data_IF_431697724956
#
_entry.id   IF_431697724956
#
_cell.length_a   1.000
_cell.length_b   1.000
_cell.length_c   1.000
_cell.angle_alpha   90.00
_cell.angle_beta   90.00
_cell.angle_gamma   90.00
#
_symmetry.space_group_name_H-M   'P 1'
#
loop_
_entity.id
_entity.type
_entity.pdbx_description
1 polymer ?
#
# COMPACT_ATOMS: atom_id res chain seq x y z
N UNK A 1 4.48 -19.99 -32.63
CA UNK A 1 6.12 -19.78 -32.31
C UNK A 1 6.87 -20.90 -31.98
N UNK A 2 7.73 -21.20 -33.25
CA UNK A 2 8.91 -22.07 -32.85
C UNK A 2 9.84 -21.98 -31.45
N UNK A 3 9.93 -23.06 -31.22
CA UNK A 3 11.28 -22.70 -29.48
C UNK A 3 12.39 -22.12 -30.19
N UNK A 4 13.04 -21.84 -30.96
CA UNK A 4 14.02 -21.10 -31.69
C UNK A 4 13.62 -19.31 -32.15
N UNK A 5 12.12 -19.52 -31.72
CA UNK A 5 11.32 -17.68 -32.19
C UNK A 5 11.34 -17.60 -30.65
N UNK A 6 10.94 -18.31 -29.64
CA UNK A 6 11.04 -17.83 -27.96
C UNK A 6 12.58 -17.69 -27.93
N UNK A 7 13.32 -18.63 -27.68
CA UNK A 7 14.43 -18.46 -27.46
C UNK A 7 15.16 -16.74 -28.33
N UNK A 8 14.77 -16.73 -29.36
CA UNK A 8 15.78 -15.08 -29.75
C UNK A 8 14.71 -14.16 -29.25
N UNK A 9 13.42 -14.11 -29.04
CA UNK A 9 12.54 -13.43 -28.06
C UNK A 9 13.39 -13.14 -27.33
N UNK A 10 13.74 -14.37 -25.90
CA UNK A 10 14.32 -13.75 -24.77
C UNK A 10 15.88 -13.24 -24.78
N UNK A 11 16.81 -13.35 -25.94
CA UNK A 11 18.01 -13.11 -26.32
C UNK A 11 17.82 -11.96 -26.48
N UNK A 12 16.96 -11.19 -27.42
CA UNK A 12 16.30 -9.97 -27.96
C UNK A 12 16.11 -8.56 -26.65
N UNK A 13 14.81 -9.38 -25.87
CA UNK A 13 14.40 -8.88 -24.51
C UNK A 13 15.72 -8.63 -23.15
N UNK A 14 16.93 -9.62 -23.51
CA UNK A 14 17.59 -9.21 -22.68
C UNK A 14 18.73 -8.54 -22.98
N UNK A 15 19.28 -8.41 -24.24
CA UNK A 15 19.86 -7.09 -25.19
C UNK A 15 19.12 -6.01 -24.91
N UNK A 16 17.83 -5.89 -25.14
CA UNK A 16 16.81 -4.38 -24.86
C UNK A 16 16.96 -4.06 -23.55
N UNK A 17 17.13 -4.56 -22.47
CA UNK A 17 17.03 -4.68 -20.77
C UNK A 17 18.55 -4.15 -20.66
N UNK A 18 19.55 -5.13 -21.07
CA UNK A 18 21.25 -4.44 -21.18
C UNK A 18 20.89 -3.31 -22.02
N UNK A 19 20.39 -2.42 -22.70
CA UNK A 19 20.65 -1.23 -23.20
C UNK A 19 19.87 -0.36 -22.61
N UNK A 20 18.39 -0.77 -22.20
CA UNK A 20 17.65 -0.07 -21.07
C UNK A 20 18.23 0.32 -19.97
N UNK A 21 18.81 -0.50 -19.35
CA UNK A 21 18.97 -0.19 -18.25
C UNK A 21 21.01 -0.16 -17.77
N UNK A 22 21.59 0.67 -17.96
CA UNK A 22 23.15 0.87 -17.88
C UNK A 22 23.41 0.83 -16.35
N UNK A 23 22.27 0.63 -15.31
CA UNK A 23 23.13 0.33 -14.40
C UNK A 23 22.84 -1.19 -13.78
N UNK A 24 23.77 -1.62 -12.94
CA UNK A 24 24.44 -3.34 -13.05
C UNK A 24 24.42 -3.06 -11.12
N UNK A 25 24.11 -4.35 -10.48
CA UNK A 25 24.01 -4.74 -9.50
C UNK A 25 25.81 -5.62 -9.01
N UNK A 26 26.94 -5.22 -8.95
CA UNK A 26 28.15 -6.58 -8.29
C UNK A 26 28.66 -6.24 -7.30
N UNK A 27 29.48 -7.62 -6.80
CA UNK A 27 30.10 -7.85 -5.57
C UNK A 27 31.53 -6.88 -6.23
N UNK A 28 32.38 -6.71 -5.14
CA UNK A 28 33.67 -5.98 -5.12
C UNK A 28 34.52 -7.41 -4.76
N UNK A 29 34.83 -7.93 -5.18
CA UNK A 29 35.75 -9.05 -5.42
C UNK A 29 37.50 -8.82 -4.74
N UNK A 30 37.85 -7.76 -5.05
CA UNK A 30 38.97 -7.06 -4.56
C UNK A 30 39.20 -5.71 -4.48
N UNK A 31 40.36 -4.88 -3.73
CA UNK A 31 40.14 -3.99 -4.39
C UNK A 31 42.11 -3.29 -4.52
N UNK A 32 42.14 -2.51 -5.19
CA UNK A 32 43.68 -2.43 -5.74
C UNK A 32 44.14 -0.78 -5.41
N UNK A 33 45.29 -0.49 -5.10
CA UNK A 33 46.16 0.50 -4.76
C UNK A 33 45.79 1.67 -4.99
N UNK A 34 45.63 1.57 -6.40
CA UNK A 34 45.55 2.52 -7.50
C UNK A 34 43.63 3.10 -7.21
N UNK A 35 43.50 3.15 -6.42
CA UNK A 35 41.94 3.15 -6.81
C UNK A 35 40.91 2.84 -7.37
N UNK A 36 40.90 1.44 -7.70
CA UNK A 36 40.04 0.67 -9.04
C UNK A 36 39.76 -0.58 -7.89
N UNK A 37 39.17 -1.21 -8.70
CA UNK A 37 38.22 -2.61 -7.90
C UNK A 37 38.01 -3.52 -8.76
N UNK A 38 38.00 -4.79 -8.79
CA UNK A 38 37.39 -5.93 -9.47
C UNK A 38 36.16 -6.33 -8.71
N UNK A 39 35.83 -6.55 -9.77
CA UNK A 39 34.16 -6.81 -9.60
C UNK A 39 33.55 -8.38 -10.26
N UNK A 40 32.80 -8.76 -9.21
CA UNK A 40 32.27 -10.23 -9.61
C UNK A 40 30.83 -9.90 -9.79
N UNK A 41 30.49 -10.39 -10.91
CA UNK A 41 29.30 -10.40 -11.27
C UNK A 41 29.16 -12.04 -11.77
N UNK A 42 27.97 -12.71 -11.70
CA UNK A 42 28.11 -14.20 -11.04
C UNK A 42 28.94 -14.87 -10.69
N UNK A 43 29.63 -16.01 -12.13
CA UNK A 43 30.95 -16.44 -12.18
C UNK A 43 32.10 -15.33 -12.76
N UNK A 44 31.72 -14.62 -13.56
CA UNK A 44 32.97 -13.89 -14.03
C UNK A 44 33.16 -12.51 -12.96
N UNK A 45 34.57 -12.24 -13.37
CA UNK A 45 35.28 -11.05 -12.79
C UNK A 45 35.70 -9.62 -13.69
N UNK A 46 35.56 -8.81 -13.69
CA UNK A 46 35.54 -7.77 -14.57
C UNK A 46 36.84 -6.91 -13.43
N UNK A 47 37.78 -7.23 -14.17
CA UNK A 47 38.98 -6.27 -13.87
C UNK A 47 38.94 -4.35 -13.77
N UNK A 48 39.64 -4.06 -13.28
CA UNK A 48 40.36 -2.74 -12.99
C UNK A 48 38.90 -1.65 -13.28
N UNK A 49 38.15 -1.76 -12.97
CA UNK A 49 37.03 -1.06 -12.34
C UNK A 49 37.51 0.60 -11.96
N UNK A 50 37.11 1.05 -12.86
CA UNK A 50 36.92 2.91 -12.15
C UNK A 50 36.10 3.12 -10.83
N UNK A 51 36.23 2.99 -9.85
CA UNK A 51 35.59 3.62 -8.79
C UNK A 51 35.13 5.46 -8.67
N UNK A 52 34.16 5.74 -8.73
CA UNK A 52 34.07 6.97 -8.15
C UNK A 52 34.82 7.57 -6.95
N UNK A 53 34.73 8.93 -6.59
CA UNK A 53 35.69 9.01 -5.36
C UNK A 53 34.94 9.11 -4.30
N UNK A 54 33.78 9.57 -4.29
CA UNK A 54 32.77 9.34 -3.07
C UNK A 54 32.52 7.62 -2.65
N UNK A 55 33.17 6.79 -3.29
CA UNK A 55 33.37 5.45 -3.07
C UNK A 55 34.47 5.18 -2.16
N UNK A 56 34.27 5.91 -0.82
CA UNK A 56 35.79 5.40 0.02
C UNK A 56 35.33 5.24 1.44
N UNK A 57 35.58 4.29 2.14
CA UNK A 57 37.00 3.40 1.87
C UNK A 57 35.75 1.86 1.34
N UNK A 58 36.81 1.48 0.03
CA UNK A 58 36.31 0.74 -0.70
C UNK A 58 36.74 -0.88 0.08
N UNK A 59 36.12 -1.56 -0.07
CA UNK A 59 36.40 -3.17 0.92
C UNK A 59 35.83 -4.30 0.07
N UNK A 60 36.54 -5.23 0.03
CA UNK A 60 36.11 -6.79 -0.15
C UNK A 60 34.63 -7.25 -0.10
N UNK A 61 33.81 -7.21 -0.79
CA UNK A 61 32.77 -8.10 -0.85
C UNK A 61 31.54 -6.69 -0.61
N UNK A 62 32.22 -5.70 -0.70
CA UNK A 62 30.98 -4.77 -1.00
C UNK A 62 29.90 -5.16 -2.45
N UNK A 63 28.75 -4.76 -1.93
CA UNK A 63 27.85 -4.33 -2.94
C UNK A 63 27.50 -3.19 -3.44
N UNK A 64 28.17 -3.36 -4.90
CA UNK A 64 28.18 -2.07 -5.40
C UNK A 64 26.88 -1.59 -6.64
N UNK A 65 26.67 -0.49 -6.79
CA UNK A 65 26.06 0.37 -8.06
C UNK A 65 27.08 0.42 -9.35
N UNK A 66 26.90 -0.25 -10.21
CA UNK A 66 28.18 -0.26 -11.77
C UNK A 66 26.86 0.59 -12.64
N UNK A 67 27.80 1.53 -13.78
CA UNK A 67 27.08 2.06 -14.22
C UNK A 67 28.18 1.64 -15.61
N UNK A 68 27.20 0.93 -16.42
CA UNK A 68 27.91 0.58 -18.01
C UNK A 68 27.97 1.22 -19.18
N UNK A 69 28.51 2.05 -19.68
CA UNK A 69 28.48 3.23 -21.00
C UNK A 69 29.95 2.71 -21.75
N UNK A 70 29.93 3.90 -22.95
CA UNK A 70 30.73 3.43 -23.82
C UNK A 70 32.44 3.69 -23.68
N UNK A 71 32.42 3.93 -22.68
CA UNK A 71 33.75 4.35 -22.25
C UNK A 71 34.37 2.78 -20.87
N UNK A 72 33.26 2.10 -20.88
CA UNK A 72 33.94 0.42 -19.93
C UNK A 72 32.75 0.76 -18.88
N UNK A 73 33.32 -0.18 -17.68
CA UNK A 73 32.91 -0.26 -16.80
C UNK A 73 32.90 1.27 -15.40
N UNK A 74 32.15 1.48 -14.69
CA UNK A 74 32.30 2.87 -13.44
C UNK A 74 31.45 2.09 -12.00
N UNK A 75 32.13 2.05 -10.98
CA UNK A 75 31.27 1.96 -10.10
C UNK A 75 31.01 3.33 -9.71
N UNK A 76 29.64 3.57 -9.47
CA UNK A 76 29.04 4.56 -9.05
C UNK A 76 28.80 5.00 -7.43
N UNK A 77 28.62 3.52 -6.78
CA UNK A 77 28.35 4.43 -5.00
C UNK A 77 28.19 2.61 -4.31
N UNK A 78 28.05 2.70 -3.02
CA UNK A 78 28.38 1.72 -2.45
C UNK A 78 26.37 1.32 -2.03
N UNK A 79 25.96 0.17 -1.82
CA UNK A 79 24.57 -0.12 -2.18
C UNK A 79 24.58 -0.78 -1.04
N UNK A 80 25.09 -1.91 -0.33
CA UNK A 80 25.47 -2.96 0.54
C UNK A 80 26.88 -3.55 0.81
N UNK A 81 27.10 -4.40 1.89
CA UNK A 81 28.37 -4.95 2.43
C UNK A 81 28.01 -6.37 2.46
N UNK A 82 29.28 -7.17 2.88
CA UNK A 82 29.73 -8.62 2.70
C UNK A 82 28.21 -9.10 3.98
N UNK A 83 27.54 -9.94 4.15
CA UNK A 83 26.64 -10.48 5.06
C UNK A 83 27.68 -11.74 5.29
N UNK A 84 27.90 -11.63 6.24
CA UNK A 84 28.72 -13.25 7.19
C UNK A 84 27.66 -13.70 7.33
N UNK A 85 27.08 -14.97 6.51
CA UNK A 85 26.57 -15.92 7.29
C UNK A 85 26.79 -16.91 7.93
N UNK A 86 27.29 -17.26 8.89
CA UNK A 86 27.63 -18.00 9.64
C UNK A 86 26.97 -19.83 9.67
N UNK A 87 27.66 -20.60 8.50
CA UNK A 87 26.90 -21.41 7.92
C UNK A 87 27.36 -22.97 9.41
N UNK A 88 26.33 -22.83 10.06
CA UNK A 88 26.81 -23.89 11.15
C UNK A 88 27.06 -25.27 11.18
N UNK A 89 28.17 -26.29 11.61
CA UNK A 89 28.61 -27.61 11.17
C UNK A 89 27.28 -28.32 11.06
N UNK A 90 27.25 -29.42 9.82
CA UNK A 90 25.83 -30.54 10.19
C UNK A 90 26.38 -30.72 11.29
N UNK A 91 24.70 -31.06 12.15
CA UNK A 91 24.46 -31.68 13.18
C UNK A 91 23.57 -33.54 12.86
N UNK A 92 24.07 -34.23 13.29
CA UNK A 92 23.36 -35.46 12.91
C UNK A 92 22.11 -35.54 13.64
N UNK A 93 21.06 -35.59 13.24
CA UNK A 93 19.80 -35.40 14.34
C UNK A 93 18.66 -37.15 14.49
N UNK A 94 18.16 -37.20 15.70
CA UNK A 94 17.47 -38.04 15.68
C UNK A 94 16.25 -37.38 16.33
N UNK A 95 14.71 -37.85 16.06
CA UNK A 95 13.71 -37.66 17.26
C UNK A 95 13.27 -39.35 17.34
N UNK A 96 12.31 -39.30 18.73
CA UNK A 96 11.62 -40.32 19.03
C UNK A 96 12.66 -41.43 20.18
N UNK A 97 12.12 -42.79 20.09
CA UNK A 97 12.83 -43.71 21.06
C UNK A 97 12.89 -44.91 20.94
N UNK A 98 14.18 -45.47 21.03
CA UNK A 98 15.23 -44.85 21.51
C UNK A 98 15.92 -44.28 20.22
N UNK A 99 17.30 -43.64 20.73
CA UNK A 99 18.20 -42.66 19.54
C UNK A 99 19.20 -43.61 19.59
N UNK A 100 19.55 -43.96 17.69
CA UNK A 100 20.46 -44.68 17.51
C UNK A 100 21.71 -43.79 18.12
N UNK A 101 22.99 -44.43 18.04
CA UNK A 101 24.67 -44.15 18.50
C UNK A 101 25.28 -43.14 17.46
N UNK A 102 25.63 -41.63 18.20
CA UNK A 102 26.04 -40.99 17.09
C UNK A 102 25.37 -39.84 16.71
N UNK A 103 23.86 -39.80 16.95
CA UNK A 103 22.90 -39.32 17.10
C UNK A 103 23.02 -37.87 17.90
N UNK A 104 22.50 -36.69 17.92
CA UNK A 104 21.83 -35.50 18.91
C UNK A 104 20.26 -36.17 18.78
N UNK A 105 19.92 -36.22 20.42
CA UNK A 105 18.66 -36.47 20.62
C UNK A 105 17.62 -35.02 19.96
N UNK A 106 16.66 -35.12 19.66
CA UNK A 106 16.17 -33.87 19.51
C UNK A 106 14.83 -33.74 20.61
N UNK A 107 15.01 -32.94 21.52
CA UNK A 107 13.97 -32.65 22.70
C UNK A 107 12.59 -32.04 21.54
N UNK A 108 12.43 -30.65 20.56
CA UNK A 108 11.16 -31.18 19.96
C UNK A 108 11.39 -30.90 18.49
N UNK A 109 10.28 -31.32 17.80
CA UNK A 109 10.47 -31.34 16.42
C UNK A 109 9.31 -30.10 16.21
N UNK A 110 9.21 -29.22 15.49
CA UNK A 110 8.48 -28.56 14.67
C UNK A 110 7.95 -28.72 12.56
N UNK A 111 6.72 -28.82 12.78
CA UNK A 111 7.17 -28.36 10.75
C UNK A 111 6.30 -27.14 10.68
N UNK A 112 6.78 -26.08 9.99
CA UNK A 112 6.17 -24.53 9.32
C UNK A 112 6.64 -24.21 8.06
N UNK A 113 5.47 -23.74 7.49
CA UNK A 113 5.68 -23.20 5.61
C UNK A 113 6.83 -24.07 4.95
N UNK A 114 6.70 -25.69 5.30
CA UNK A 114 7.54 -26.72 4.78
C UNK A 114 9.07 -26.76 5.19
N UNK A 115 9.35 -26.18 6.08
CA UNK A 115 10.54 -25.80 7.03
C UNK A 115 10.45 -26.93 8.05
N UNK A 116 11.76 -27.84 8.69
CA UNK A 116 11.62 -28.42 9.52
C UNK A 116 12.14 -27.97 10.57
N UNK A 117 12.20 -27.75 11.93
CA UNK A 117 12.87 -27.22 13.10
C UNK A 117 13.18 -27.97 14.41
N UNK A 118 14.34 -28.38 14.85
CA UNK A 118 14.28 -29.20 15.75
C UNK A 118 15.29 -28.40 16.76
N UNK A 119 14.94 -28.90 18.17
CA UNK A 119 15.62 -28.31 19.32
C UNK A 119 16.76 -29.52 20.28
N UNK A 120 17.37 -29.63 20.25
CA UNK A 120 18.33 -30.28 20.45
C UNK A 120 18.98 -29.96 22.24
N UNK A 121 18.12 -30.59 23.19
CA UNK A 121 18.59 -30.14 24.65
C UNK A 121 17.67 -29.30 25.55
N UNK A 122 17.85 -29.41 26.97
CA UNK A 122 17.08 -27.79 27.56
C UNK A 122 17.21 -27.02 27.18
N UNK A 123 16.82 -26.59 25.98
CA UNK A 123 17.09 -25.00 26.07
C UNK A 123 16.64 -24.16 27.39
N UNK A 124 17.30 -22.76 27.57
CA UNK A 124 16.72 -21.79 28.63
C UNK A 124 15.12 -22.19 28.33
N UNK A 125 14.45 -22.32 30.32
CA UNK A 125 12.92 -22.46 29.81
C UNK A 125 12.38 -21.24 29.16
N UNK A 126 11.86 -21.39 28.43
CA UNK A 126 11.59 -20.28 27.04
C UNK A 126 10.99 -19.33 28.12
N UNK A 127 11.99 -18.03 28.02
CA UNK A 127 11.68 -17.04 28.49
C UNK A 127 10.47 -16.20 27.27
N UNK A 128 9.66 -16.27 28.30
CA UNK A 128 8.10 -15.50 27.91
C UNK A 128 8.34 -15.29 26.86
N UNK A 129 8.24 -16.22 25.80
CA UNK A 129 7.91 -15.42 24.05
C UNK A 129 7.32 -14.23 23.92
N UNK A 130 8.28 -13.15 23.53
CA UNK A 130 7.17 -11.83 23.11
C UNK A 130 5.79 -12.28 23.02
N UNK A 131 4.93 -11.75 23.00
CA UNK A 131 3.36 -12.99 22.55
C UNK A 131 3.44 -12.19 21.25
N UNK A 132 3.27 -12.87 19.96
CA UNK A 132 3.71 -13.02 18.79
C UNK A 132 2.86 -11.35 18.44
N UNK A 133 3.72 -10.32 17.88
CA UNK A 133 3.09 -9.21 17.73
C UNK A 133 2.21 -9.26 16.39
N UNK A 134 1.41 -8.87 17.25
CA UNK A 134 -0.09 -8.94 16.32
C UNK A 134 0.12 -8.71 15.15
N UNK A 135 -0.56 -9.63 14.28
CA UNK A 135 0.41 -8.67 12.85
C UNK A 135 -0.97 -7.67 12.48
N UNK A 136 -0.28 -6.74 12.23
CA UNK A 136 -1.19 -5.09 11.84
C UNK A 136 -2.53 -5.55 11.34
N UNK A 137 -3.83 -5.11 11.40
CA UNK A 137 -5.09 -5.95 10.41
C UNK A 137 -5.26 -5.05 9.27
N UNK A 138 -4.84 -6.08 8.29
CA UNK A 138 -5.64 -5.42 6.66
C UNK A 138 -5.91 -4.63 6.60
N UNK A 139 -5.83 -3.81 5.45
CA UNK A 139 -6.99 -2.41 5.19
C UNK A 139 -8.13 -2.83 4.65
N UNK A 140 -8.84 -2.48 4.74
CA UNK A 140 -10.30 -3.11 3.83
C UNK A 140 -10.75 -1.35 2.94
N UNK A 141 -11.36 -1.70 1.96
CA UNK A 141 -12.29 -1.03 1.09
C UNK A 141 -13.50 -1.08 1.11
N UNK A 142 -14.36 -0.10 1.06
CA UNK A 142 -16.22 -0.62 0.50
C UNK A 142 -16.29 0.15 0.06
N UNK A 143 -17.43 -0.24 -1.01
CA UNK A 143 -18.16 0.53 -2.14
C UNK A 143 -19.30 0.86 -1.08
N UNK A 144 -20.18 1.69 -1.97
CA UNK A 144 -21.16 2.37 -1.13
C UNK A 144 -22.56 1.12 -1.75
N UNK A 145 -23.42 0.86 -0.65
CA UNK A 145 -24.43 -0.24 -0.90
C UNK A 145 -25.46 0.39 -1.59
N UNK A 146 -25.59 1.56 -1.19
CA UNK A 146 -26.55 2.66 -1.87
C UNK A 146 -26.25 4.34 -2.15
N UNK A 147 -26.82 5.03 -3.35
CA UNK A 147 -26.71 6.43 -2.78
C UNK A 147 -27.90 6.88 -3.25
N UNK A 148 -28.14 8.15 -2.83
CA UNK A 148 -29.22 9.00 -3.30
C UNK A 148 -28.96 10.66 -3.39
N UNK A 149 -29.38 11.27 -4.01
CA UNK A 149 -29.53 12.72 -4.31
C UNK A 149 -31.23 12.98 -3.72
N UNK A 150 -30.69 14.49 -3.33
CA UNK A 150 -32.11 15.24 -2.59
C UNK A 150 -32.29 16.64 -2.83
N UNK A 151 -33.69 17.19 -2.85
CA UNK A 151 -33.72 18.26 -3.47
C UNK A 151 -35.07 18.85 -3.05
N UNK A 152 -35.34 19.79 -2.65
CA UNK A 152 -36.19 20.49 -1.83
C UNK A 152 -37.53 20.07 -0.93
N UNK A 153 -36.39 18.96 -0.45
CA UNK A 153 -36.42 17.88 0.81
C UNK A 153 -37.03 16.71 0.67
N UNK A 154 -37.30 16.29 -0.60
CA UNK A 154 -37.63 15.20 -1.24
C UNK A 154 -36.05 14.22 -2.16
N UNK A 155 -36.38 13.17 -1.66
CA UNK A 155 -35.59 12.12 -3.02
C UNK A 155 -35.83 12.55 -4.42
N UNK A 156 -34.85 12.65 -4.95
CA UNK A 156 -34.76 13.47 -6.33
C UNK A 156 -33.72 12.24 -6.84
N UNK A 157 -33.67 11.31 -6.91
CA UNK A 157 -32.75 9.98 -7.72
C UNK A 157 -31.55 9.55 -7.17
N UNK A 158 -30.88 8.91 -7.81
CA UNK A 158 -29.94 8.24 -7.77
C UNK A 158 -28.35 8.88 -7.85
N UNK A 159 -28.42 10.50 -8.20
CA UNK A 159 -27.02 11.11 -8.82
C UNK A 159 -26.65 12.03 -7.40
N UNK A 160 -25.60 11.66 -7.31
CA UNK A 160 -25.43 12.60 -6.08
C UNK A 160 -24.49 13.71 -6.65
N UNK A 161 -25.08 14.78 -6.25
CA UNK A 161 -24.58 16.68 -5.89
C UNK A 161 -24.47 17.09 -4.96
N UNK A 162 -24.20 17.86 -5.26
CA UNK A 162 -23.93 19.07 -3.88
C UNK A 162 -24.22 20.50 -4.62
N UNK A 163 -24.94 21.47 -3.56
CA UNK A 163 -25.38 22.98 -4.12
C UNK A 163 -26.38 23.12 -4.66
N UNK A 164 -26.04 24.08 -5.68
CA UNK A 164 -27.39 24.39 -6.48
C UNK A 164 -26.96 25.02 -7.93
N UNK A 165 -27.56 24.22 -9.00
CA UNK A 165 -27.30 24.75 -10.28
C UNK A 165 -27.54 26.48 -10.48
N UNK A 166 -27.04 27.35 -11.41
CA UNK A 166 -26.94 28.85 -10.57
C UNK A 166 -28.69 29.34 -11.39
N UNK A 167 -29.42 28.54 -11.90
CA UNK A 167 -30.94 28.54 -12.42
C UNK A 167 -31.65 28.00 -11.50
N UNK A 168 -32.06 27.40 -10.37
CA UNK A 168 -32.35 27.12 -9.45
C UNK A 168 -32.20 26.98 -8.30
N UNK A 169 -33.28 27.14 -7.35
CA UNK A 169 -33.44 28.09 -5.70
C UNK A 169 -32.71 26.63 -5.10
N UNK A 170 -32.83 25.96 -5.76
CA UNK A 170 -32.79 24.42 -4.65
C UNK A 170 -31.47 23.95 -4.53
N UNK A 171 -30.90 23.53 -3.38
CA UNK A 171 -29.73 23.10 -3.56
C UNK A 171 -30.13 21.80 -3.19
N UNK A 172 -28.79 21.26 -4.01
CA UNK A 172 -28.50 19.12 -3.69
C UNK A 172 -27.97 19.00 -2.38
N UNK A 173 -28.10 18.21 -1.89
CA UNK A 173 -27.78 17.23 -0.80
C UNK A 173 -27.73 15.94 -1.50
N UNK A 174 -26.91 15.08 -1.17
CA UNK A 174 -27.08 13.51 -1.36
C UNK A 174 -26.13 12.92 -0.46
N UNK A 175 -26.28 11.66 -0.18
CA UNK A 175 -26.04 10.15 0.61
C UNK A 175 -24.99 9.10 -0.48
N UNK A 176 -24.05 8.45 0.62
CA UNK A 176 -23.97 6.75 0.70
C UNK A 176 -23.86 6.57 1.89
N UNK A 177 -24.80 5.25 1.36
CA UNK A 177 -24.99 4.52 2.64
C UNK A 177 -23.99 3.39 2.51
N UNK A 178 -23.93 2.42 3.65
CA UNK A 178 -23.04 1.72 3.51
C UNK A 178 -23.57 0.32 4.59
N UNK A 179 -24.78 0.69 5.10
CA UNK A 179 -25.72 -0.60 5.96
C UNK A 179 -24.79 0.19 7.21
N UNK A 180 -24.38 -2.04 7.82
CA UNK A 180 -23.81 -2.06 8.58
C UNK A 180 -22.09 -2.37 8.22
N UNK A 181 -22.00 -1.99 7.35
CA UNK A 181 -20.59 -2.83 6.50
C UNK A 181 -19.57 -2.16 7.14
N UNK A 182 -19.71 -0.19 7.69
CA UNK A 182 -18.14 0.17 8.00
C UNK A 182 -17.94 -0.37 9.51
N UNK A 183 -19.48 -0.92 10.36
CA UNK A 183 -18.67 -0.89 11.80
C UNK A 183 -18.61 -2.61 11.80
N UNK A 184 -18.91 -3.34 10.72
CA UNK A 184 -18.83 -4.61 10.70
C UNK A 184 -16.95 -4.77 10.51
N UNK A 185 -16.64 -3.65 9.10
CA UNK A 185 -15.18 -4.07 9.25
C UNK A 185 -14.33 -3.43 10.48
N UNK A 186 -14.60 -2.46 10.99
CA UNK A 186 -14.24 -1.81 12.13
C UNK A 186 -14.05 -2.98 13.61
N UNK A 187 -15.01 -4.12 13.67
CA UNK A 187 -15.29 -4.45 14.42
C UNK A 187 -14.27 -5.32 15.28
N UNK A 188 -13.60 -4.93 16.65
CA UNK A 188 -12.69 -5.89 17.01
C UNK A 188 -11.46 -5.25 16.60
N UNK A 189 -11.12 -4.16 15.96
CA UNK A 189 -10.56 -3.26 15.31
C UNK A 189 -10.06 -2.05 16.01
N UNK A 190 -8.70 -1.51 15.50
CA UNK A 190 -8.58 0.07 16.27
C UNK A 190 -8.43 0.80 14.99
N UNK A 191 -8.87 1.94 14.06
CA UNK A 191 -9.17 3.19 13.24
C UNK A 191 -7.69 3.71 13.31
N UNK A 192 -7.37 3.55 12.29
CA UNK A 192 -6.16 4.51 12.23
C UNK A 192 -6.54 5.62 11.18
N UNK A 193 -6.88 5.24 10.23
CA UNK A 193 -7.19 6.64 9.24
C UNK A 193 -8.34 5.81 8.21
N UNK A 194 -9.49 6.65 7.98
CA UNK A 194 -10.40 6.78 7.00
C UNK A 194 -10.18 7.65 5.67
N UNK A 195 -10.87 7.25 4.82
CA UNK A 195 -10.70 8.09 4.17
C UNK A 195 -12.02 8.01 3.25
N UNK A 196 -12.46 8.92 2.19
CA UNK A 196 -13.63 8.93 1.36
C UNK A 196 -12.97 9.37 0.28
N UNK A 197 -13.33 8.65 -1.34
CA UNK A 197 -13.31 8.93 -2.37
C UNK A 197 -14.54 9.93 -2.84
N UNK A 198 -13.97 10.93 -3.13
CA UNK A 198 -14.62 12.18 -3.85
C UNK A 198 -14.24 12.62 -5.52
N UNK A 199 -15.27 12.26 -5.93
CA UNK A 199 -14.65 12.35 -8.14
C UNK A 199 -15.60 13.22 -8.33
N UNK A 200 -15.57 14.15 -9.19
CA UNK A 200 -16.61 15.01 -9.68
C UNK A 200 -16.31 14.90 -10.94
N UNK A 201 -17.43 15.17 -11.70
CA UNK A 201 -17.96 14.82 -13.19
C UNK A 201 -16.95 15.78 -14.37
N UNK A 202 -16.57 15.18 -15.40
CA UNK A 202 -15.94 16.07 -16.49
C UNK A 202 -16.75 16.62 -17.31
N UNK A 203 -17.74 16.41 -16.96
CA UNK A 203 -18.82 17.15 -18.35
C UNK A 203 -19.84 18.21 -17.38
N UNK A 204 -20.36 19.00 -18.98
CA UNK A 204 -20.59 20.04 -18.82
C UNK A 204 -21.88 20.99 -17.57
N UNK A 205 -21.73 19.94 -16.39
CA UNK A 205 -22.42 20.04 -14.96
C UNK A 205 -21.66 20.71 -14.26
N UNK A 206 -21.69 21.99 -13.20
CA UNK A 206 -20.84 22.21 -11.92
C UNK A 206 -20.27 24.00 -12.40
N UNK A 207 -20.00 24.04 -11.13
CA UNK A 207 -19.16 25.74 -11.45
C UNK A 207 -17.92 25.57 -12.30
N UNK A 208 -17.32 26.11 -13.38
CA UNK A 208 -16.17 25.57 -13.65
C UNK A 208 -14.51 25.75 -12.95
N UNK A 209 -15.13 26.70 -11.92
CA UNK A 209 -13.81 26.60 -10.74
C UNK A 209 -13.75 25.23 -10.18
N UNK A 210 -12.65 25.11 -9.36
CA UNK A 210 -12.67 24.10 -8.36
C UNK A 210 -13.40 24.76 -7.17
N UNK A 211 -14.12 23.41 -6.57
CA UNK A 211 -15.42 23.41 -5.82
C UNK A 211 -14.64 22.20 -4.64
N UNK A 212 -15.05 22.85 -3.44
CA UNK A 212 -14.79 22.17 -1.86
C UNK A 212 -15.95 21.47 -1.91
N UNK A 213 -15.88 19.97 -1.74
CA UNK A 213 -16.85 19.00 -0.87
C UNK A 213 -16.89 19.08 0.60
N UNK A 214 -18.30 19.60 0.63
CA UNK A 214 -19.16 20.02 1.83
C UNK A 214 -19.37 18.66 2.53
N UNK A 215 -19.21 18.17 3.34
CA UNK A 215 -19.27 16.06 3.52
C UNK A 215 -19.72 16.05 4.61
N UNK A 216 -20.85 15.68 5.61
CA UNK A 216 -21.09 15.53 6.44
C UNK A 216 -21.32 14.24 6.92
N UNK A 217 -21.54 13.65 7.80
CA UNK A 217 -21.93 12.13 8.74
C UNK A 217 -23.43 11.96 8.15
N UNK A 218 -24.50 10.83 8.34
CA UNK A 218 -25.66 10.64 9.05
C UNK A 218 -25.85 9.24 9.06
N UNK A 219 -27.14 8.84 10.34
CA UNK A 219 -27.47 7.52 10.60
C UNK A 219 -28.25 6.85 9.35
N UNK A 220 -28.50 7.27 8.56
CA UNK A 220 -29.42 6.22 7.56
C UNK A 220 -28.38 5.01 7.11
N UNK A 221 -29.26 3.43 7.14
CA UNK A 221 -28.84 2.34 6.97
C UNK A 221 -29.01 2.35 4.98
N UNK A 222 -30.29 3.23 4.81
CA UNK A 222 -30.57 2.98 3.21
C UNK A 222 -31.41 4.49 3.02
N UNK A 223 -31.35 5.09 1.50
CA UNK A 223 -31.55 6.26 1.35
C UNK A 223 -33.44 6.67 1.64
N UNK A 224 -33.36 7.08 2.98
CA UNK A 224 -34.81 7.52 3.43
C UNK A 224 -35.30 8.21 2.35
N UNK A 225 -37.14 8.52 2.37
CA UNK A 225 -37.91 9.47 1.14
C UNK A 225 -37.96 10.93 1.40
N UNK A 226 -37.15 11.21 2.47
CA UNK A 226 -37.32 12.77 3.07
C UNK A 226 -35.69 13.25 2.63
N UNK A 227 -35.26 14.00 2.75
CA UNK A 227 -33.68 14.49 2.87
C UNK A 227 -33.11 14.08 4.55
N UNK A 228 -32.66 13.15 4.49
CA UNK A 228 -31.67 13.05 5.61
C UNK A 228 -31.10 13.94 6.64
N UNK A 229 -30.87 14.34 7.46
CA UNK A 229 -30.31 15.03 8.50
C UNK A 229 -28.54 14.82 8.66
N UNK A 230 -27.94 15.90 7.90
CA UNK A 230 -26.44 15.97 7.79
C UNK A 230 -26.13 16.79 8.92
N UNK A 231 -25.00 15.70 9.70
CA UNK A 231 -24.25 16.13 11.10
C UNK A 231 -22.42 15.70 10.82
N UNK A 232 -22.15 16.49 11.76
CA UNK A 232 -20.80 16.48 12.19
C UNK A 232 -20.05 16.87 10.32
N UNK A 233 -20.17 17.94 10.22
CA UNK A 233 -19.47 18.57 9.30
C UNK A 233 -17.63 19.06 8.37
N UNK A 234 -17.73 18.64 7.75
CA UNK A 234 -16.10 18.42 7.24
C UNK A 234 -15.68 19.10 5.90
N UNK A 235 -14.67 19.81 4.96
CA UNK A 235 -14.68 20.00 4.17
C UNK A 235 -13.48 19.55 3.45
N UNK A 236 -13.75 18.75 1.69
CA UNK A 236 -12.79 18.58 1.15
C UNK A 236 -11.30 19.75 0.88
N UNK A 237 -10.88 19.47 -0.04
CA UNK A 237 -10.05 19.81 -0.78
C UNK A 237 -10.44 20.66 -2.22
N UNK A 238 -10.15 21.18 -2.64
CA UNK A 238 -10.94 22.04 -3.86
C UNK A 238 -10.76 21.10 -5.34
N UNK A 239 -11.81 20.58 -5.81
CA UNK A 239 -11.75 19.47 -7.10
C UNK A 239 -12.14 20.20 -8.56
N UNK A 240 -11.09 20.44 -9.35
CA UNK A 240 -11.38 20.62 -10.83
C UNK A 240 -12.61 19.73 -11.13
N UNK A 241 -13.41 20.10 -12.22
CA UNK A 241 -13.79 19.03 -13.11
C UNK A 241 -12.94 18.08 -13.85
N UNK A 242 -13.53 16.55 -13.05
CA UNK A 242 -12.37 15.71 -13.62
C UNK A 242 -11.96 15.38 -12.15
N UNK A 243 -11.89 15.98 -11.23
CA UNK A 243 -10.62 15.81 -9.89
C UNK A 243 -11.31 14.57 -9.49
N UNK A 244 -10.55 13.57 -8.72
CA UNK A 244 -10.89 12.73 -8.08
C UNK A 244 -9.57 12.86 -6.92
N UNK A 245 -10.29 12.49 -5.60
CA UNK A 245 -9.43 12.30 -4.27
C UNK A 245 -9.91 11.94 -3.35
N UNK A 246 -9.03 11.28 -2.31
CA UNK A 246 -9.07 10.60 -1.08
C UNK A 246 -9.20 11.67 0.08
N UNK A 247 -10.41 11.88 0.60
CA UNK A 247 -10.49 12.84 1.49
C UNK A 247 -10.62 12.17 2.72
N UNK A 248 -9.48 12.26 3.80
CA UNK A 248 -9.58 12.27 5.27
C UNK A 248 -10.68 12.74 6.23
N UNK A 249 -11.42 11.41 6.85
CA UNK A 249 -12.77 11.75 7.27
C UNK A 249 -11.80 11.99 8.50
N UNK A 250 -12.11 12.98 9.11
CA UNK A 250 -11.75 13.93 10.99
C UNK A 250 -11.95 12.34 11.75
N UNK A 251 -11.02 12.34 12.78
CA UNK A 251 -10.69 10.91 13.94
C UNK A 251 -12.07 10.89 14.63
N UNK A 252 -13.02 12.20 14.74
CA UNK A 252 -14.21 11.75 15.77
C UNK A 252 -15.57 11.49 14.84
N UNK A 253 -15.02 11.79 13.52
CA UNK A 253 -16.48 11.14 12.68
C UNK A 253 -16.21 9.88 12.02
N UNK A 254 -14.69 9.48 11.87
CA UNK A 254 -13.86 8.00 12.02
C UNK A 254 -14.63 7.01 13.19
N UNK A 255 -14.37 7.57 13.82
CA UNK A 255 -15.08 7.04 15.25
C UNK A 255 -16.48 6.61 15.37
N UNK A 256 -17.44 7.31 14.68
CA UNK A 256 -18.74 7.70 14.68
C UNK A 256 -19.20 6.42 13.92
N UNK A 257 -18.31 6.60 12.74
CA UNK A 257 -18.95 5.76 11.97
C UNK A 257 -18.02 4.08 12.31
N UNK A 258 -17.33 3.87 12.60
CA UNK A 258 -16.36 2.63 13.34
C UNK A 258 -17.45 1.73 14.10
N UNK A 259 -18.08 2.54 15.02
CA UNK A 259 -19.12 2.52 16.15
C UNK A 259 -20.58 2.46 15.77
N UNK A 260 -20.77 2.88 14.66
CA UNK A 260 -22.04 2.23 14.18
C UNK A 260 -23.44 3.82 14.37
N UNK A 261 -22.50 4.63 15.29
CA UNK A 261 -23.02 5.93 15.86
C UNK A 261 -23.39 6.80 14.62
N UNK A 262 -23.12 6.88 13.52
CA UNK A 262 -23.10 6.85 12.12
C UNK A 262 -23.05 6.07 11.24
N UNK A 263 -23.76 5.92 10.03
CA UNK A 263 -24.42 4.74 9.05
C UNK A 263 -23.50 5.15 7.48
N UNK A 264 -23.49 6.30 7.47
CA UNK A 264 -22.65 6.87 6.29
C UNK A 264 -21.98 8.19 5.37
N UNK A 265 -21.91 9.20 4.83
CA UNK A 265 -22.02 10.05 4.70
C UNK A 265 -22.25 11.22 3.46
N UNK A 266 -22.36 12.47 3.72
CA UNK A 266 -23.32 12.94 3.20
C UNK A 266 -22.49 14.54 2.09
N UNK A 267 -22.84 14.56 1.02
CA UNK A 267 -22.51 15.55 0.58
C UNK A 267 -23.60 16.66 0.34
N UNK A 268 -22.85 18.01 0.56
CA UNK A 268 -24.23 19.75 0.26
C UNK A 268 -24.55 19.97 1.31
N UNK A 269 -23.75 19.61 2.94
CA UNK A 269 -24.33 19.95 3.87
C UNK A 269 -23.71 21.80 3.97
N UNK A 270 -24.71 22.66 3.44
CA UNK A 270 -24.94 23.69 3.73
C UNK A 270 -24.02 24.21 2.21
N UNK A 271 -24.34 24.07 1.11
CA UNK A 271 -23.66 23.98 0.21
C UNK A 271 -25.07 25.20 -0.77
N UNK A 272 -24.50 25.99 -1.43
CA UNK A 272 -24.68 27.34 -2.07
C UNK A 272 -24.84 27.28 -3.54
N UNK A 273 -24.87 28.17 -3.97
CA UNK A 273 -25.28 28.27 -5.99
C UNK A 273 -23.35 27.95 -6.23
N UNK A 274 -22.30 28.72 -5.73
CA UNK A 274 -20.60 28.75 -6.36
C UNK A 274 -20.37 26.91 -5.63
N UNK A 275 -21.27 25.65 -5.15
CA UNK A 275 -20.43 24.76 -4.52
C UNK A 275 -21.34 23.69 -5.45
N UNK A 276 -21.88 24.02 -6.40
CA UNK A 276 -22.62 23.48 -7.34
C UNK A 276 -21.57 22.30 -7.96
N UNK A 277 -21.27 21.17 -8.10
CA UNK A 277 -20.83 19.92 -8.22
C UNK A 277 -21.55 18.71 -8.13
N UNK A 278 -21.32 18.07 -9.17
CA UNK A 278 -21.80 16.53 -9.87
C UNK A 278 -20.80 15.36 -9.65
N UNK A 279 -20.79 14.41 -8.28
CA UNK A 279 -20.26 13.26 -8.24
C UNK A 279 -20.41 12.28 -9.66
N UNK A 280 -19.28 11.49 -10.03
CA UNK A 280 -19.26 10.72 -10.93
C UNK A 280 -19.18 9.36 -10.11
N UNK A 281 -19.35 7.95 -11.11
CA UNK A 281 -19.06 6.71 -10.82
C UNK A 281 -17.82 6.76 -10.00
N UNK A 282 -17.87 6.16 -8.70
CA UNK A 282 -17.25 5.42 -7.81
C UNK A 282 -16.58 6.23 -6.91
N UNK A 283 -17.44 7.24 -6.54
CA UNK A 283 -17.63 8.45 -5.78
C UNK A 283 -17.90 7.63 -4.35
N UNK A 284 -18.01 8.11 -3.30
CA UNK A 284 -18.26 7.34 -1.71
C UNK A 284 -17.63 6.20 -1.64
N UNK A 285 -16.84 5.66 -2.06
CA UNK A 285 -15.97 4.66 -1.84
C UNK A 285 -15.01 4.95 -0.37
N UNK A 286 -15.01 4.29 0.51
CA UNK A 286 -14.15 3.97 1.75
C UNK A 286 -13.11 2.93 2.23
N UNK A 287 -11.63 3.72 2.18
CA UNK A 287 -10.70 3.04 3.20
C UNK A 287 -10.44 3.61 4.26
N UNK A 288 -10.10 1.94 4.79
CA UNK A 288 -9.77 2.16 6.25
C UNK A 288 -8.29 1.64 6.49
N UNK A 289 -7.63 2.51 7.34
CA UNK A 289 -6.18 1.32 8.05
C UNK A 289 -6.93 1.40 9.46
N UNK A 290 -5.81 0.52 9.93
CA UNK A 290 -5.98 -0.06 11.26
C UNK A 290 -4.60 0.34 11.94
N UNK A 291 -4.42 0.12 13.36
CA UNK A 291 -3.82 0.32 14.33
C UNK A 291 -2.86 -0.81 14.31
N UNK A 292 -1.57 -0.87 14.84
CA UNK A 292 -0.61 -2.00 15.30
C UNK A 292 -1.83 -2.67 16.70
#
# INVERSE_FOLDING_TARGET
MSDAELDLAALVRAEVERQANPYQIMTVDSTREDGKVNLRWGEAIINDVAANQAYNPRAEGDVVLVLNHAAGWRVMDKIGGPVEIEIPVPVDLTFGTPAPAGYTQAAAVWVKDGALYVQTGEGPAPGPEDPPKASKPKPVALSTSSQAGYRSGRKDGSRVAQGAWPSYPHPYTSIWTYGTSIEAACQGKTVDKMQIRVARTSNYHGVSGRVRPKLALHDETSPPAKTPKLTNRWDGPGLGMGDSKWITIPSDQASRLASGASRGVGIGAGAGKSDYLIATAGCGQIRITFKN
#
